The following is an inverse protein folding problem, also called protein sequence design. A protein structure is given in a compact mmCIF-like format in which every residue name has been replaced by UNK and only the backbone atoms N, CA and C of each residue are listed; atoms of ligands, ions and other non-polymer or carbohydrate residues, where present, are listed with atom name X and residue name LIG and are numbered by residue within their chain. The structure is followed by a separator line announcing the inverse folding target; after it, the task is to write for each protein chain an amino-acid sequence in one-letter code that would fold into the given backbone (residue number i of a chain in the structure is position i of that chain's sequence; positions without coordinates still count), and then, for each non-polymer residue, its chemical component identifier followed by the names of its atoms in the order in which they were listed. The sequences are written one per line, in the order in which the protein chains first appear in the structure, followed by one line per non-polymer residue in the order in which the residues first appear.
data_IF_014616155263
#
_entry.id   IF_014616155263
#
_cell.length_a   1.000
_cell.length_b   1.000
_cell.length_c   1.000
_cell.angle_alpha   90.00
_cell.angle_beta   90.00
_cell.angle_gamma   90.00
#
_symmetry.space_group_name_H-M   'P 1'
#
loop_
_entity.id
_entity.type
_entity.pdbx_description
1 polymer ?
#
# COMPACT_ATOMS: atom_id res chain seq x y z
N UNK A 1 4.68 -30.47 13.58
CA UNK A 1 4.91 -29.67 14.73
C UNK A 1 5.87 -29.04 14.52
N UNK A 2 5.79 -27.76 14.30
CA UNK A 2 6.48 -26.78 13.88
C UNK A 2 5.69 -25.72 13.73
N UNK A 3 6.49 -24.83 15.62
CA UNK A 3 5.66 -24.04 16.16
C UNK A 3 5.60 -22.40 15.40
N UNK A 4 4.07 -22.52 14.68
CA UNK A 4 4.02 -20.81 14.06
C UNK A 4 4.20 -19.60 15.30
N UNK A 5 5.69 -18.99 15.08
CA UNK A 5 5.82 -17.54 16.06
C UNK A 5 4.66 -17.33 15.89
N UNK A 6 4.18 -17.08 16.98
CA UNK A 6 3.25 -15.69 16.83
C UNK A 6 3.50 -14.39 16.64
N UNK A 7 3.40 -13.61 15.48
CA UNK A 7 3.98 -12.07 15.77
C UNK A 7 3.12 -11.54 16.63
N UNK A 8 3.64 -10.96 17.49
CA UNK A 8 2.78 -10.11 18.44
C UNK A 8 2.47 -8.90 18.42
N UNK A 9 1.64 -8.66 17.56
CA UNK A 9 1.05 -6.98 17.52
C UNK A 9 0.37 -6.99 18.75
N UNK A 10 1.07 -6.16 19.56
CA UNK A 10 0.08 -5.18 20.59
C UNK A 10 -0.74 -4.42 20.11
N UNK A 11 -1.80 -4.79 19.59
CA UNK A 11 -3.24 -4.59 18.92
C UNK A 11 -3.88 -3.62 20.59
N UNK A 12 -3.73 -2.94 21.03
CA UNK A 12 -4.95 -2.46 21.70
C UNK A 12 -6.30 -2.90 21.89
N UNK A 13 -6.46 -3.85 21.81
CA UNK A 13 -7.79 -4.36 21.72
C UNK A 13 -8.98 -3.83 22.58
N UNK A 14 -9.78 -2.74 21.93
CA UNK A 14 -10.55 -2.25 22.88
C UNK A 14 -11.61 -1.25 22.26
N UNK A 15 -12.59 -1.49 21.11
CA UNK A 15 -13.72 -1.35 20.82
C UNK A 15 -13.43 -1.03 18.72
N UNK A 16 -11.97 -0.31 18.36
CA UNK A 16 -11.82 -0.27 16.89
C UNK A 16 -12.25 -1.25 16.36
N UNK A 17 -13.34 -1.05 14.81
CA UNK A 17 -13.99 -1.97 13.90
C UNK A 17 -12.79 -2.74 13.01
N UNK A 18 -11.47 -1.91 12.19
CA UNK A 18 -10.20 -2.14 11.64
C UNK A 18 -9.72 -3.32 12.75
N UNK A 19 -8.96 -2.98 13.90
CA UNK A 19 -8.46 -3.95 14.58
C UNK A 19 -9.36 -5.12 15.08
N UNK A 20 -10.79 -5.24 14.76
CA UNK A 20 -11.40 -6.50 14.46
C UNK A 20 -11.37 -7.47 13.05
N UNK A 21 -11.22 -6.52 12.07
CA UNK A 21 -11.06 -6.92 10.73
C UNK A 21 -9.83 -7.91 10.71
N UNK A 22 -8.39 -7.20 11.33
CA UNK A 22 -7.30 -7.31 11.14
C UNK A 22 -7.06 -8.98 11.60
N UNK A 23 -7.84 -8.64 12.95
CA UNK A 23 -7.81 -9.86 13.90
C UNK A 23 -8.45 -11.23 13.01
N UNK A 24 -9.55 -10.94 12.56
CA UNK A 24 -10.15 -11.57 11.71
C UNK A 24 -8.87 -12.63 10.80
N UNK A 25 -8.58 -11.76 9.51
CA UNK A 25 -7.39 -11.97 8.76
C UNK A 25 -6.07 -13.01 8.80
N UNK A 26 -5.93 -12.24 11.13
CA UNK A 26 -4.92 -13.45 10.58
C UNK A 26 -5.45 -14.22 12.37
N UNK A 27 -6.08 -14.41 12.16
CA UNK A 27 -7.09 -16.13 12.79
C UNK A 27 -7.45 -16.77 11.75
N UNK A 28 -7.98 -16.49 10.76
CA UNK A 28 -8.94 -16.89 10.05
C UNK A 28 -8.32 -17.80 8.96
N UNK A 29 -8.62 -18.54 8.40
CA UNK A 29 -8.51 -19.87 7.45
C UNK A 29 -8.44 -19.01 6.15
N UNK A 30 -8.08 -19.66 5.25
CA UNK A 30 -7.84 -19.42 3.85
C UNK A 30 -9.12 -18.85 3.16
N UNK A 31 -9.99 -19.35 3.52
CA UNK A 31 -11.82 -19.13 2.66
C UNK A 31 -12.52 -18.00 3.83
N UNK A 32 -11.86 -17.90 4.97
CA UNK A 32 -12.27 -16.79 5.88
C UNK A 32 -12.06 -15.52 5.58
N UNK A 33 -10.19 -15.52 4.97
CA UNK A 33 -9.78 -14.39 4.39
C UNK A 33 -10.46 -13.96 3.35
N UNK A 34 -10.25 -15.07 2.56
CA UNK A 34 -11.31 -14.26 0.79
C UNK A 34 -12.61 -13.77 1.07
N UNK A 35 -12.80 -13.75 1.98
CA UNK A 35 -14.00 -12.83 1.96
C UNK A 35 -13.91 -11.80 2.69
N UNK A 36 -12.74 -11.44 2.80
CA UNK A 36 -12.24 -10.13 3.44
C UNK A 36 -11.38 -9.04 1.88
N UNK A 37 -11.00 -9.96 0.80
CA UNK A 37 -10.22 -9.06 -0.45
C UNK A 37 -11.28 -8.50 -0.96
N UNK A 38 -10.49 -7.05 -1.02
CA UNK A 38 -10.64 -6.19 -2.10
C UNK A 38 -10.40 -6.32 -2.97
N UNK A 39 -11.51 -6.22 -4.08
CA UNK A 39 -10.73 -6.88 -5.79
C UNK A 39 -11.69 -5.33 -6.49
N UNK A 40 -10.62 -4.56 -7.09
CA UNK A 40 -10.70 -3.31 -7.51
C UNK A 40 -10.33 -2.99 -8.44
N UNK A 41 -10.27 -3.64 -9.85
CA UNK A 41 -9.15 -3.61 -11.14
C UNK A 41 -9.64 -2.53 -11.75
N UNK A 42 -11.25 -2.16 -11.42
CA UNK A 42 -11.30 -0.87 -12.34
C UNK A 42 -10.97 0.44 -11.16
N UNK A 43 -11.14 1.68 -11.67
CA UNK A 43 -11.16 3.09 -10.65
C UNK A 43 -12.58 2.90 -10.29
N UNK A 44 -12.98 2.96 -8.71
CA UNK A 44 -14.02 3.70 -8.22
C UNK A 44 -15.15 4.71 -9.05
N UNK A 45 -15.87 4.82 -9.47
CA UNK A 45 -16.39 5.81 -9.90
C UNK A 45 -16.19 7.57 -9.55
N UNK A 46 -15.29 7.99 -10.31
CA UNK A 46 -14.74 9.86 -9.88
C UNK A 46 -13.29 9.74 -9.39
N UNK A 47 -12.91 8.38 -9.34
CA UNK A 47 -11.37 8.57 -7.97
C UNK A 47 -10.59 7.88 -9.64
N UNK A 48 -9.43 8.74 -9.62
CA UNK A 48 -8.55 8.41 -10.76
C UNK A 48 -7.94 7.52 -10.67
N UNK A 49 -7.07 6.62 -9.42
CA UNK A 49 -6.66 5.57 -9.54
C UNK A 49 -7.48 4.72 -9.45
N UNK A 50 -6.97 3.92 -9.97
CA UNK A 50 -7.32 1.97 -9.56
C UNK A 50 -6.44 1.31 -8.31
N UNK A 51 -7.25 0.07 -7.73
CA UNK A 51 -6.74 -0.70 -6.61
C UNK A 51 -5.15 -1.46 -6.96
N UNK A 52 -4.09 -1.05 -6.39
CA UNK A 52 -2.61 -1.65 -7.38
C UNK A 52 -2.50 -2.79 -6.95
N UNK A 53 -2.93 -3.49 -6.11
CA UNK A 53 -3.49 -5.03 -5.56
C UNK A 53 -4.37 -5.15 -5.21
N UNK A 54 -5.24 -6.51 -5.78
CA UNK A 54 -5.79 -7.17 -4.97
C UNK A 54 -5.54 -7.58 -3.67
N UNK A 55 -6.58 -7.43 -2.59
CA UNK A 55 -6.20 -8.16 -1.26
C UNK A 55 -7.23 -7.57 -0.32
N UNK A 56 -6.84 -7.91 1.39
CA UNK A 56 -7.53 -7.10 2.38
C UNK A 56 -6.92 -5.79 2.60
N UNK A 57 -7.44 -4.82 2.61
CA UNK A 57 -7.10 -3.63 3.01
C UNK A 57 -6.93 -3.96 4.70
N UNK A 58 -6.02 -3.91 5.01
CA UNK A 58 -5.57 -4.05 6.47
C UNK A 58 -5.11 -2.76 7.69
N UNK A 59 -4.54 -2.09 6.91
CA UNK A 59 -3.92 -1.27 7.68
C UNK A 59 -4.28 0.13 6.99
N UNK A 60 -4.70 1.10 7.68
CA UNK A 60 -5.19 2.11 7.04
C UNK A 60 -4.16 3.57 6.95
N UNK A 61 -4.14 4.50 5.94
CA UNK A 61 -3.71 5.65 5.88
C UNK A 61 -4.30 6.55 8.02
N UNK A 62 -3.26 6.76 8.32
CA UNK A 62 -3.32 7.61 9.52
C UNK A 62 -3.89 6.48 11.08
N UNK A 63 -3.79 5.47 10.22
CA UNK A 63 -3.82 4.75 11.57
C UNK A 63 -2.18 4.42 12.62
N UNK A 64 -3.06 4.63 13.79
CA UNK A 64 -2.56 4.90 15.02
C UNK A 64 -2.02 3.58 15.88
N UNK A 65 -2.78 2.99 15.37
CA UNK A 65 -2.43 1.32 16.23
C UNK A 65 -0.95 0.70 15.77
N UNK A 66 -0.59 -0.03 17.09
CA UNK A 66 0.81 -0.74 16.47
C UNK A 66 0.42 -1.56 15.33
N UNK A 67 1.82 -1.92 14.83
CA UNK A 67 2.70 -1.56 15.21
C UNK A 67 3.56 0.32 15.13
N UNK A 68 1.94 1.37 14.44
CA UNK A 68 2.45 2.65 14.85
C UNK A 68 2.08 3.01 15.90
N UNK A 69 1.76 4.51 15.80
CA UNK A 69 1.41 4.99 17.21
C UNK A 69 1.12 6.68 16.97
N UNK A 70 0.47 7.05 17.37
CA UNK A 70 -0.71 8.70 17.52
C UNK A 70 0.60 9.53 16.96
N UNK A 71 1.77 9.29 17.38
CA UNK A 71 2.90 10.43 16.91
C UNK A 71 3.29 9.99 15.85
N UNK A 72 3.21 8.90 15.27
CA UNK A 72 3.73 8.17 14.06
C UNK A 72 2.59 7.31 13.77
N UNK A 73 1.45 7.95 13.03
CA UNK A 73 0.95 6.97 12.19
C UNK A 73 1.14 6.63 10.87
N UNK A 74 0.39 5.35 10.83
CA UNK A 74 0.43 4.67 9.06
C UNK A 74 0.68 6.16 7.85
N UNK A 75 1.68 6.40 7.13
CA UNK A 75 1.47 6.88 6.29
C UNK A 75 1.16 6.67 4.76
N UNK A 76 0.63 5.30 4.67
CA UNK A 76 -0.13 4.85 3.36
C UNK A 76 -1.41 3.54 4.06
N UNK A 77 -1.18 2.66 3.23
CA UNK A 77 -2.43 1.75 2.99
C UNK A 77 -1.01 0.31 3.11
N UNK A 78 -1.70 -0.75 3.80
CA UNK A 78 -0.94 -2.12 3.54
C UNK A 78 -2.21 -3.06 3.06
N UNK A 79 -1.94 -3.59 1.94
CA UNK A 79 -2.70 -4.12 1.02
C UNK A 79 -2.62 -5.93 1.38
N UNK A 80 -2.66 -6.81 2.31
CA UNK A 80 -2.53 -8.15 2.15
C UNK A 80 -3.02 -9.33 1.34
N UNK A 81 -2.09 -9.78 0.65
CA UNK A 81 -2.68 -10.47 0.01
C UNK A 81 -2.54 -12.36 0.59
N UNK A 82 -3.41 -12.95 0.21
CA UNK A 82 -3.92 -14.63 0.40
C UNK A 82 -3.13 -15.14 0.19
N UNK A 83 -2.07 -14.82 -0.48
CA UNK A 83 -1.07 -16.06 -1.55
C UNK A 83 0.23 -16.03 -0.97
N UNK A 84 0.70 -16.69 -1.09
CA UNK A 84 2.54 -16.33 -1.47
C UNK A 84 3.29 -15.76 -1.95
N UNK A 85 4.77 -15.00 -1.24
CA UNK A 85 5.27 -14.03 -1.74
C UNK A 85 5.63 -14.21 -3.57
N UNK A 86 5.41 -13.36 -4.65
CA UNK A 86 5.90 -13.14 -5.31
C UNK A 86 4.19 -13.80 -6.29
N UNK A 87 3.14 -13.77 -6.01
CA UNK A 87 2.03 -14.26 -6.37
C UNK A 87 1.15 -13.33 -6.62
N UNK A 88 0.74 -12.59 -6.01
CA UNK A 88 -0.32 -11.20 -6.04
C UNK A 88 0.14 -10.31 -7.24
N UNK A 89 -0.18 -9.82 -7.75
CA UNK A 89 0.37 -9.28 -9.05
C UNK A 89 -0.24 -7.38 -8.50
N UNK A 90 1.34 -6.70 -8.82
CA UNK A 90 1.28 -4.88 -8.33
C UNK A 90 1.34 -4.45 -9.92
N UNK A 91 -0.32 -3.56 -9.76
CA UNK A 91 -0.15 -2.55 -11.14
C UNK A 91 0.18 -1.02 -10.48
N UNK A 92 0.58 -0.41 -11.81
CA UNK A 92 0.41 1.32 -11.87
C UNK A 92 -0.95 1.44 -11.77
N UNK A 93 -0.82 2.55 -10.38
CA UNK A 93 -2.70 3.16 -9.91
C UNK A 93 -2.67 3.65 -10.76
N UNK A 94 -1.71 4.78 -11.73
CA UNK A 94 -2.38 5.74 -12.68
C UNK A 94 -1.13 5.76 -13.77
N UNK A 95 -1.74 6.75 -14.55
CA UNK A 95 -0.79 7.04 -15.95
C UNK A 95 0.78 7.55 -14.96
N UNK A 96 2.01 7.35 -15.46
CA UNK A 96 3.21 8.21 -14.49
C UNK A 96 4.31 7.61 -15.39
N UNK A 97 5.45 7.75 -14.61
CA UNK A 97 6.76 7.60 -14.30
C UNK A 97 7.34 6.70 -13.66
N UNK A 98 8.23 5.82 -13.89
CA UNK A 98 8.30 4.84 -12.72
C UNK A 98 10.01 5.02 -13.06
N UNK A 99 10.46 4.63 -11.42
CA UNK A 99 12.05 5.14 -11.22
C UNK A 99 11.95 4.09 -9.76
N UNK A 100 13.39 3.50 -10.06
CA UNK A 100 13.59 2.26 -8.98
C UNK A 100 14.99 3.12 -8.65
N UNK A 101 15.18 3.20 -7.41
CA UNK A 101 16.51 3.45 -6.80
C UNK A 101 17.48 2.39 -6.85
N UNK A 102 19.17 2.98 -7.23
CA UNK A 102 19.66 1.53 -7.32
C UNK A 102 20.05 0.66 -6.46
N UNK A 103 19.59 0.93 -5.11
CA UNK A 103 19.71 0.55 -3.71
C UNK A 103 18.46 -0.23 -3.74
N UNK A 104 17.36 0.12 -4.38
CA UNK A 104 15.89 -0.29 -3.89
C UNK A 104 15.83 -1.83 -4.16
N UNK A 105 15.86 -2.73 -3.57
CA UNK A 105 15.06 -4.24 -3.47
C UNK A 105 14.18 -4.51 -3.98
N UNK A 106 12.81 -3.97 -3.29
CA UNK A 106 11.39 -4.14 -2.71
C UNK A 106 10.49 -3.26 -2.42
N UNK A 107 11.38 -1.99 -3.82
CA UNK A 107 9.91 -0.64 -4.25
C UNK A 107 10.48 0.05 -5.12
N UNK A 108 9.89 0.71 -5.31
CA UNK A 108 9.85 1.30 -6.89
C UNK A 108 8.74 2.59 -6.23
N UNK A 109 8.72 3.83 -7.11
CA UNK A 109 8.35 4.97 -7.33
C UNK A 109 8.25 5.74 -8.10
N UNK A 110 6.48 6.13 -8.35
CA UNK A 110 6.05 6.26 -9.71
C UNK A 110 5.81 7.58 -9.72
N UNK A 111 6.29 8.93 -10.39
CA UNK A 111 6.05 10.15 -10.34
C UNK A 111 4.22 10.23 -11.36
N UNK A 112 3.51 11.05 -10.74
CA UNK A 112 2.65 11.48 -11.28
C UNK A 112 2.50 13.07 -11.81
N UNK A 113 2.93 13.63 -13.03
CA UNK A 113 3.43 14.98 -13.09
C UNK A 113 2.24 15.87 -12.69
N UNK A 114 1.17 15.62 -12.66
CA UNK A 114 -0.04 16.61 -12.57
C UNK A 114 -1.32 16.01 -11.39
N UNK A 115 -1.18 16.06 -10.02
CA UNK A 115 -1.86 15.67 -9.29
C UNK A 115 -3.58 15.97 -9.65
N UNK A 116 -4.66 14.52 -10.30
CA UNK A 116 -5.40 14.73 -10.18
C UNK A 116 -6.60 15.41 -9.96
N UNK A 117 -6.40 15.62 -8.31
CA UNK A 117 -7.32 16.17 -7.28
C UNK A 117 -6.71 17.54 -7.00
N UNK A 118 -5.49 18.16 -7.47
CA UNK A 118 -5.04 18.76 -7.28
C UNK A 118 -3.89 19.73 -8.45
N UNK A 119 -4.55 20.41 -9.18
CA UNK A 119 -2.99 20.21 -10.82
C UNK A 119 -2.22 21.98 -9.90
N UNK A 120 -1.11 21.29 -10.96
CA UNK A 120 -0.04 22.29 -10.57
C UNK A 120 0.86 21.94 -9.79
N UNK A 121 1.01 20.46 -9.02
CA UNK A 121 1.70 19.86 -8.41
C UNK A 121 1.81 18.47 -8.47
N UNK A 122 3.41 17.93 -9.07
CA UNK A 122 3.70 16.49 -8.88
C UNK A 122 3.09 16.06 -7.56
N UNK A 123 3.06 14.23 -7.67
CA UNK A 123 3.03 14.18 -6.26
C UNK A 123 3.11 12.93 -7.23
N UNK A 124 4.22 11.58 -5.68
CA UNK A 124 4.73 10.16 -5.92
C UNK A 124 3.79 8.95 -5.40
N UNK A 125 3.49 7.70 -6.08
CA UNK A 125 2.99 6.99 -5.79
C UNK A 125 4.15 5.94 -5.37
N UNK A 126 4.21 5.28 -3.99
CA UNK A 126 5.43 4.30 -3.65
C UNK A 126 4.59 3.24 -3.50
N UNK A 127 5.46 1.99 -4.00
CA UNK A 127 4.88 0.55 -3.60
C UNK A 127 6.33 -0.15 -3.06
N UNK A 128 5.59 -0.55 -2.04
CA UNK A 128 6.55 -1.29 -1.43
C UNK A 128 6.46 -2.94 -0.67
N UNK A 129 7.45 -3.24 -0.41
CA UNK A 129 7.41 -5.22 -0.15
C UNK A 129 7.39 -5.99 -1.31
N UNK A 130 7.85 -5.56 -2.37
CA UNK A 130 7.74 -6.46 -3.78
C UNK A 130 8.95 -7.20 -3.74
N UNK A 131 9.52 -7.87 -2.51
CA UNK A 131 10.24 -8.79 -2.61
C UNK A 131 10.45 -10.23 -1.74
N UNK A 132 10.67 -11.07 -1.50
CA UNK A 132 10.80 -12.10 -0.86
C UNK A 132 11.83 -11.86 0.66
N UNK A 133 11.94 -12.56 1.67
CA UNK A 133 12.51 -12.39 3.01
C UNK A 133 14.02 -12.00 2.53
N UNK A 134 14.49 -12.95 2.08
CA UNK A 134 16.18 -12.85 1.33
C UNK A 134 15.85 -11.64 0.68
N UNK A 135 15.28 -10.47 0.05
CA UNK A 135 15.38 -9.22 -0.72
C UNK A 135 15.47 -9.76 -2.42
N UNK A 136 15.44 -11.09 -2.64
CA UNK A 136 15.70 -11.11 -4.27
C UNK A 136 13.87 -10.67 -4.40
N UNK A 137 13.81 -9.88 -5.61
CA UNK A 137 12.83 -8.99 -6.00
C UNK A 137 12.20 -9.73 -6.91
N UNK A 138 10.53 -9.52 -6.76
CA UNK A 138 9.44 -9.30 -7.42
C UNK A 138 9.10 -8.50 -8.04
N UNK A 139 9.72 -7.17 -8.57
CA UNK A 139 9.89 -6.22 -9.02
C UNK A 139 9.79 -6.84 -11.14
N UNK A 140 9.01 -6.92 -12.18
CA UNK A 140 9.28 -7.30 -13.19
C UNK A 140 10.93 -5.99 -13.51
N UNK A 141 11.23 -7.12 -14.54
CA UNK A 141 12.63 -6.92 -15.03
C UNK A 141 12.61 -5.60 -16.28
N UNK A 142 11.18 -5.02 -16.33
CA UNK A 142 11.18 -3.85 -17.41
C UNK A 142 12.02 -2.32 -16.21
N UNK A 143 11.65 -2.55 -15.17
CA UNK A 143 12.27 -1.76 -13.79
C UNK A 143 13.12 -2.12 -12.90
N UNK A 144 14.18 -2.31 -13.91
CA UNK A 144 16.14 -3.37 -12.90
C UNK A 144 16.16 -1.48 -11.89
N UNK A 145 17.09 -1.96 -11.37
CA UNK A 145 17.75 -0.89 -9.98
C UNK A 145 18.10 0.23 -10.67
N UNK A 146 17.61 1.39 -10.99
CA UNK A 146 18.47 2.95 -11.32
C UNK A 146 17.91 3.34 -12.46
N UNK A 147 16.55 2.58 -13.19
CA UNK A 147 15.62 3.04 -14.19
C UNK A 147 15.36 4.26 -13.20
N UNK A 148 14.52 5.23 -14.07
CA UNK A 148 14.16 6.82 -13.67
C UNK A 148 13.44 7.48 -14.85
N UNK A 149 12.19 7.59 -14.29
CA UNK A 149 11.45 8.30 -15.00
C UNK A 149 11.00 7.62 -17.10
N UNK A 150 10.52 5.99 -16.50
CA UNK A 150 10.32 5.81 -17.02
C UNK A 150 8.63 5.70 -17.32
N UNK A 151 7.72 6.28 -18.67
CA UNK A 151 6.84 6.14 -18.51
C UNK A 151 6.09 4.62 -18.51
N UNK A 152 5.21 4.86 -18.22
CA UNK A 152 4.26 3.82 -18.19
C UNK A 152 2.42 4.07 -17.69
N UNK A 153 1.46 3.55 -18.60
CA UNK A 153 0.19 3.70 -18.62
C UNK A 153 -0.52 2.91 -16.94
N UNK A 154 -1.38 4.03 -16.51
CA UNK A 154 -1.64 2.97 -15.75
C UNK A 154 -2.46 1.50 -16.01
N UNK A 155 -2.67 0.39 -14.99
CA UNK A 155 -2.90 -0.68 -14.94
C UNK A 155 -1.08 -1.52 -15.56
N UNK A 156 -0.57 -1.29 -15.90
CA UNK A 156 0.92 -1.65 -16.14
C UNK A 156 1.45 -2.63 -15.08
N UNK A 157 1.68 -3.77 -15.09
CA UNK A 157 2.10 -4.98 -14.20
C UNK A 157 3.57 -4.34 -13.87
N UNK A 158 3.66 -3.75 -12.66
CA UNK A 158 4.81 -3.80 -11.81
C UNK A 158 6.04 -4.71 -11.00
N UNK A 159 5.07 -5.71 -10.82
CA UNK A 159 5.63 -6.38 -9.91
C UNK A 159 4.63 -7.81 -9.13
N UNK A 160 4.90 -8.52 -8.60
CA UNK A 160 4.15 -8.92 -7.46
C UNK A 160 4.55 -8.85 -5.47
N UNK A 161 3.88 -8.80 -4.92
CA UNK A 161 3.52 -8.71 -3.28
C UNK A 161 4.37 -9.62 -2.86
N UNK A 162 5.24 -8.88 -2.15
CA UNK A 162 6.16 -9.87 -1.06
C UNK A 162 6.53 -9.71 0.31
N UNK A 163 7.09 -10.38 1.08
CA UNK A 163 7.28 -9.90 2.61
C UNK A 163 8.95 -9.40 2.72
N UNK A 164 9.43 -8.62 2.43
CA UNK A 164 11.00 -8.17 2.50
C UNK A 164 10.52 -7.19 3.03
N UNK A 165 11.30 -7.25 4.51
CA UNK A 165 10.77 -5.80 5.47
C UNK A 165 12.27 -4.98 5.83
N UNK A 166 13.39 -4.81 5.23
CA UNK A 166 14.72 -4.17 4.91
C UNK A 166 15.21 -4.68 6.17
N UNK A 167 15.16 -6.27 6.17
CA UNK A 167 16.40 -6.74 6.97
C UNK A 167 16.06 -7.10 8.62
N UNK A 168 14.39 -6.53 9.09
CA UNK A 168 14.53 -5.99 10.24
C UNK A 168 14.39 -8.08 10.95
N UNK A 169 14.87 -7.46 11.94
CA UNK A 169 14.18 -9.55 12.95
C UNK A 169 13.11 -9.85 12.51
N UNK A 170 11.69 -9.47 12.58
CA UNK A 170 9.99 -9.47 12.62
C UNK A 170 10.17 -9.71 11.46
N UNK A 171 9.35 -11.10 11.38
CA UNK A 171 8.34 -11.07 10.04
C UNK A 171 7.39 -10.58 9.69
N UNK A 172 6.88 -9.93 8.60
CA UNK A 172 5.99 -9.50 8.02
C UNK A 172 4.76 -10.22 7.37
N UNK A 173 3.65 -10.34 6.98
CA UNK A 173 2.93 -10.67 6.22
C UNK A 173 2.78 -10.33 4.63
N UNK A 174 2.69 -11.46 3.82
CA UNK A 174 2.91 -11.04 2.42
C UNK A 174 1.62 -9.57 2.18
N UNK A 175 2.30 -8.53 2.11
CA UNK A 175 1.31 -7.44 1.39
C UNK A 175 2.15 -6.50 0.41
N UNK A 176 1.20 -5.93 0.16
CA UNK A 176 1.60 -4.53 -0.83
C UNK A 176 1.58 -3.53 0.29
N UNK A 177 2.32 -2.68 0.34
CA UNK A 177 2.49 -1.14 1.23
C UNK A 177 2.25 0.29 -0.18
N UNK A 178 1.72 0.58 0.06
CA UNK A 178 1.01 1.65 -0.97
C UNK A 178 0.75 3.10 -0.24
N UNK A 179 1.80 4.13 -0.73
CA UNK A 179 1.57 5.40 -0.64
C UNK A 179 1.51 6.37 -1.41
N UNK A 180 0.92 7.73 -0.97
CA UNK A 180 1.34 8.96 -2.15
C UNK A 180 2.09 10.27 -1.03
N UNK A 181 2.82 10.28 -1.77
CA UNK A 181 3.56 11.53 -1.26
C UNK A 181 3.60 12.65 -1.78
N UNK A 182 4.24 14.05 -1.27
CA UNK A 182 4.76 15.30 -2.21
C UNK A 182 5.91 14.83 -3.00
N UNK A 183 5.72 15.92 -3.40
CA UNK A 183 7.07 16.56 -4.33
C UNK A 183 8.07 17.58 -3.66
N UNK A 184 9.52 17.60 -3.59
CA UNK A 184 9.90 18.82 -2.67
C UNK A 184 9.87 19.75 -3.23
N UNK A 185 8.99 20.33 -4.48
CA UNK A 185 9.00 21.53 -5.47
C UNK A 185 10.02 21.40 -6.20
N UNK A 186 10.71 20.48 -6.23
CA UNK A 186 11.94 20.48 -7.39
C UNK A 186 12.23 19.31 -7.77
N UNK A 187 10.80 18.89 -8.24
CA UNK A 187 10.69 17.45 -9.09
C UNK A 187 11.56 16.32 -8.46
N UNK A 188 11.38 16.26 -7.05
CA UNK A 188 11.65 14.68 -6.32
C UNK A 188 11.22 14.63 -5.19
N UNK A 189 10.48 13.08 -5.16
CA UNK A 189 9.84 12.89 -4.14
C UNK A 189 10.06 13.00 -2.63
N UNK A 190 9.50 13.54 -1.54
CA UNK A 190 9.76 13.70 -0.23
C UNK A 190 9.97 12.19 0.74
N UNK A 191 10.41 12.20 1.92
CA UNK A 191 10.45 11.03 2.53
C UNK A 191 9.18 10.65 2.80
N UNK A 192 9.13 9.31 2.54
CA UNK A 192 7.66 8.96 2.76
C UNK A 192 7.66 8.67 4.64
N UNK A 193 8.77 7.92 5.11
CA UNK A 193 8.82 7.98 6.69
C UNK A 193 8.38 9.06 7.46
N UNK A 194 7.86 10.36 6.75
CA UNK A 194 7.62 11.62 7.58
C UNK A 194 5.77 12.12 7.40
N UNK A 195 4.91 11.22 8.31
CA UNK A 195 3.68 11.58 7.87
C UNK A 195 3.24 13.02 7.38
N UNK A 196 3.61 13.83 7.41
CA UNK A 196 3.67 15.77 6.86
C UNK A 196 3.83 15.30 5.70
N UNK A 197 4.34 14.53 4.74
CA UNK A 197 5.01 13.83 3.63
C UNK A 197 3.99 13.36 2.86
N UNK A 198 3.24 12.41 3.53
CA UNK A 198 2.22 11.72 2.90
C UNK A 198 0.78 12.34 2.58
N UNK A 199 -0.39 11.56 1.63
CA UNK A 199 -1.63 12.01 1.42
C UNK A 199 -2.20 10.99 1.47
N UNK A 200 -3.75 11.59 2.27
CA UNK A 200 -4.80 10.57 2.16
C UNK A 200 -5.13 10.05 0.87
N UNK A 201 -5.46 8.56 0.88
CA UNK A 201 -5.04 7.56 -0.81
C UNK A 201 -6.75 7.56 -1.02
N UNK A 202 -7.47 7.88 0.08
CA UNK A 202 -9.01 7.53 -0.49
C UNK A 202 -9.60 8.36 -1.03
N UNK A 203 -9.69 9.90 -1.49
CA UNK A 203 -10.10 10.45 -2.72
C UNK A 203 -9.50 10.22 -3.95
N UNK A 204 -8.39 9.62 -3.94
CA UNK A 204 -7.36 9.01 -5.41
C UNK A 204 -8.34 7.64 -5.76
N UNK A 205 -8.20 6.71 -4.64
CA UNK A 205 -8.49 5.21 -4.79
C UNK A 205 -10.93 5.30 -5.21
N UNK A 206 -10.95 6.16 -3.81
CA UNK A 206 -12.27 6.30 -4.20
C UNK A 206 -13.00 4.65 -3.32
N UNK A 207 -11.92 4.93 -2.42
CA UNK A 207 -12.11 3.97 -0.90
C UNK A 207 -12.32 4.64 0.28
N UNK A 208 -12.96 4.35 1.32
CA UNK A 208 -12.39 4.54 2.69
C UNK A 208 -11.44 3.93 3.61
N UNK A 209 -10.09 4.60 2.92
CA UNK A 209 -9.18 4.22 3.73
C UNK A 209 -8.30 5.10 4.97
N UNK A 210 -9.09 6.08 4.89
CA UNK A 210 -8.43 7.09 6.17
C UNK A 210 -8.85 6.19 7.54
N UNK A 211 -7.92 5.76 8.43
CA UNK A 211 -8.49 5.27 9.75
C UNK A 211 -9.63 6.22 10.52
N UNK A 212 -9.83 7.42 9.93
CA UNK A 212 -10.74 8.40 10.84
C UNK A 212 -11.73 8.24 10.73
N UNK A 213 -12.02 7.85 9.50
CA UNK A 213 -13.71 7.18 8.55
C UNK A 213 -13.68 5.91 8.46
N UNK A 214 -12.89 4.96 8.91
CA UNK A 214 -13.15 3.78 8.28
C UNK A 214 -14.38 2.82 8.10
N UNK A 215 -14.30 2.29 7.35
CA UNK A 215 -15.89 1.46 6.97
C UNK A 215 -15.76 -0.15 7.72
N UNK A 216 -16.52 -0.75 7.55
CA UNK A 216 -16.79 -2.40 7.78
C UNK A 216 -16.22 -3.38 6.66
N UNK A 217 -16.75 -2.50 5.35
CA UNK A 217 -16.46 -3.21 4.27
C UNK A 217 -15.97 -2.26 3.08
N UNK A 218 -15.17 -2.64 2.45
CA UNK A 218 -14.25 -1.47 1.73
C UNK A 218 -15.10 -1.77 0.04
N UNK A 219 -15.81 -0.30 0.18
CA UNK A 219 -16.49 -0.72 -1.13
C UNK A 219 -15.91 0.43 -1.89
N UNK A 220 -15.90 0.73 -2.83
CA UNK A 220 -16.23 1.83 -3.75
C UNK A 220 -17.33 3.48 -3.23
N UNK A 221 -17.04 4.43 -2.65
CA UNK A 221 -18.13 5.58 -2.46
C UNK A 221 -17.33 7.00 -2.96
N UNK A 222 -19.07 7.65 -3.40
CA UNK A 222 -18.37 8.92 -3.94
C UNK A 222 -18.02 9.59 -2.94
N UNK A 223 -16.75 10.21 -3.37
CA UNK A 223 -16.67 12.04 -2.43
C UNK A 223 -16.12 11.27 -1.24
N UNK A 224 -15.45 10.63 -1.33
CA UNK A 224 -14.82 9.29 -0.32
C UNK A 224 -13.52 10.95 0.78
N UNK A 225 -14.27 11.67 1.47
CA UNK A 225 -13.05 12.53 2.13
C UNK A 225 -13.51 12.28 4.36
N UNK A 226 -12.48 12.29 4.46
CA UNK A 226 -12.92 11.96 6.19
C UNK A 226 -12.20 13.68 7.02
N UNK A 227 -12.99 13.78 7.67
CA UNK A 227 -13.22 14.99 8.80
C UNK A 227 -11.96 14.84 9.21
#
# INVERSE_FOLDING_TARGET
MGLALLAVLWIRSGGDLRARRFLQWGRGDAAERADLITVQRDACPGAPFILPADGFIGLLYADPNGPYSAAQPHQGIDIFSNAEPGVTPVYAAYDGYISREAGWRSALIQRVADDPLHPGRPIWLYYAHMADRDGNSFIEPAFPPGVSELFVPRGTLLGYTGDYNGDALRDIWVHLHFSIVLDDGRGRYTNELEFANTLDPSPYLGLPLNYACAQNTMQCAADVTCP
#
